data_IF_432006708240
#
_entry.id   IF_432006708240
#
_cell.length_a   1.000
_cell.length_b   1.000
_cell.length_c   1.000
_cell.angle_alpha   90.00
_cell.angle_beta   90.00
_cell.angle_gamma   90.00
#
_symmetry.space_group_name_H-M   'P 1'
#
loop_
_entity.id
_entity.type
_entity.pdbx_description
1 polymer ?
#
# COMPACT_ATOMS: atom_id res chain seq x y z
N UNK A 1 20.50 1.96 -8.97
CA UNK A 1 21.24 2.91 -9.19
C UNK A 1 22.64 1.67 -9.98
N UNK A 2 23.04 2.17 -11.10
CA UNK A 2 24.36 1.86 -11.85
C UNK A 2 25.73 1.99 -11.69
N UNK A 3 26.87 1.37 -10.86
CA UNK A 3 27.92 1.78 -10.27
C UNK A 3 28.96 0.74 -11.34
N UNK A 4 29.35 1.93 -12.39
CA UNK A 4 30.40 1.73 -12.99
C UNK A 4 32.25 1.81 -12.82
N UNK A 5 32.77 1.10 -12.51
CA UNK A 5 34.40 1.37 -12.27
C UNK A 5 34.79 2.46 -13.02
N UNK A 6 35.61 3.63 -13.50
CA UNK A 6 35.84 4.23 -14.65
C UNK A 6 37.69 4.15 -14.35
N UNK A 7 38.37 4.08 -13.36
CA UNK A 7 39.37 4.11 -13.19
C UNK A 7 39.51 3.54 -11.93
N UNK A 8 40.70 2.88 -12.09
CA UNK A 8 41.72 2.30 -10.59
C UNK A 8 43.40 3.04 -10.83
N UNK A 9 43.32 4.15 -9.83
CA UNK A 9 44.88 4.71 -9.75
C UNK A 9 45.31 4.30 -8.40
N UNK A 10 46.82 3.89 -8.26
CA UNK A 10 47.44 3.31 -6.71
C UNK A 10 46.69 3.48 -5.51
N UNK A 11 46.46 4.78 -5.25
CA UNK A 11 45.46 5.22 -3.75
C UNK A 11 44.28 5.50 -4.15
N UNK A 12 43.28 5.38 -5.24
CA UNK A 12 42.00 6.28 -5.44
C UNK A 12 41.37 5.07 -6.21
N UNK A 13 40.00 5.15 -6.69
CA UNK A 13 39.12 4.80 -7.30
C UNK A 13 37.67 5.66 -7.48
N UNK A 14 38.02 6.04 -9.25
CA UNK A 14 37.01 6.56 -9.34
C UNK A 14 35.52 6.09 -9.76
N UNK A 15 34.44 6.63 -9.27
CA UNK A 15 32.91 5.47 -9.27
C UNK A 15 32.00 6.58 -9.65
N UNK A 16 31.78 6.54 -10.99
CA UNK A 16 30.71 7.09 -11.69
C UNK A 16 29.39 6.18 -11.19
N UNK A 17 28.50 7.22 -11.24
CA UNK A 17 26.91 6.76 -10.42
C UNK A 17 25.84 7.75 -10.99
N UNK A 18 25.29 6.02 -11.54
CA UNK A 18 23.85 7.16 -12.36
C UNK A 18 22.35 6.83 -11.32
N UNK A 19 22.14 7.99 -11.00
CA UNK A 19 20.98 7.90 -9.64
C UNK A 19 19.61 8.25 -10.78
N UNK A 20 18.54 6.75 -10.75
CA UNK A 20 17.41 7.44 -11.34
C UNK A 20 16.81 7.62 -10.03
N UNK A 21 15.60 8.55 -10.05
CA UNK A 21 14.44 8.80 -8.89
C UNK A 21 13.28 9.03 -9.55
N UNK A 22 12.05 8.14 -9.19
CA UNK A 22 10.90 8.23 -9.56
C UNK A 22 9.83 8.62 -8.31
N UNK A 23 9.57 10.16 -8.81
CA UNK A 23 8.19 10.66 -8.10
C UNK A 23 6.98 10.29 -8.61
N UNK A 24 6.14 9.73 -7.42
CA UNK A 24 5.09 9.77 -7.26
C UNK A 24 4.00 10.42 -6.46
N UNK A 25 3.24 12.04 -6.99
CA UNK A 25 2.58 12.75 -6.35
C UNK A 25 0.76 12.51 -6.40
N UNK A 26 0.14 12.36 -5.10
CA UNK A 26 -0.99 12.20 -4.89
C UNK A 26 -1.64 13.39 -4.35
N UNK A 27 -3.02 13.61 -4.94
CA UNK A 27 -3.87 14.78 -5.05
C UNK A 27 -5.06 14.08 -4.60
N UNK A 28 -5.56 14.62 -3.41
CA UNK A 28 -7.30 14.33 -3.09
C UNK A 28 -8.07 15.20 -3.82
N UNK A 29 -8.85 14.54 -4.50
CA UNK A 29 -10.13 15.33 -5.08
C UNK A 29 -11.49 14.83 -4.55
N UNK A 30 -12.35 15.70 -4.80
CA UNK A 30 -13.88 15.37 -4.57
C UNK A 30 -14.49 15.37 -6.13
N UNK A 31 -14.77 14.35 -6.31
CA UNK A 31 -15.13 14.02 -8.17
C UNK A 31 -17.16 13.64 -7.54
N UNK A 32 -17.82 14.29 -8.47
CA UNK A 32 -19.01 13.83 -8.65
C UNK A 32 -19.24 13.15 -9.92
N UNK A 33 -19.93 12.10 -9.66
CA UNK A 33 -20.35 10.65 -11.05
C UNK A 33 -21.67 10.53 -10.68
N UNK A 34 -22.49 10.50 -12.48
CA UNK A 34 -23.32 9.84 -12.88
C UNK A 34 -23.29 8.57 -12.32
N UNK A 35 -24.43 8.04 -11.91
CA UNK A 35 -24.11 6.23 -11.27
C UNK A 35 -25.81 5.72 -11.81
N UNK A 36 -26.81 6.85 -12.17
CA UNK A 36 -28.44 6.67 -12.74
C UNK A 36 -28.71 8.03 -13.68
N UNK A 37 -29.66 7.55 -14.55
CA UNK A 37 -30.21 8.33 -15.13
C UNK A 37 -31.37 7.86 -16.15
N UNK A 38 -32.37 8.77 -16.42
CA UNK A 38 -33.51 8.81 -16.90
C UNK A 38 -34.15 9.90 -17.43
N UNK A 39 -34.63 9.99 -18.53
CA UNK A 39 -35.54 11.10 -19.14
C UNK A 39 -37.16 10.85 -18.88
N UNK A 40 -38.22 11.60 -18.70
CA UNK A 40 -39.59 11.38 -19.16
C UNK A 40 -40.09 11.43 -20.21
N UNK A 41 -39.47 12.65 -21.51
CA UNK A 41 -39.80 12.16 -22.69
C UNK A 41 -38.76 11.15 -23.57
N UNK A 42 -38.02 11.12 -23.15
CA UNK A 42 -37.02 10.55 -23.93
C UNK A 42 -36.63 8.41 -23.64
N UNK A 43 -36.42 7.60 -24.84
CA UNK A 43 -35.93 6.72 -24.41
C UNK A 43 -34.06 6.96 -24.09
N UNK A 44 -33.80 6.67 -23.12
CA UNK A 44 -31.97 6.62 -23.09
C UNK A 44 -31.65 5.11 -22.81
N UNK A 45 -30.63 5.02 -23.28
CA UNK A 45 -29.86 3.35 -22.79
C UNK A 45 -28.89 4.27 -22.73
N UNK A 46 -27.94 3.66 -21.53
CA UNK A 46 -26.29 3.94 -20.97
C UNK A 46 -25.58 2.46 -20.61
N UNK A 47 -24.48 3.05 -20.78
CA UNK A 47 -23.42 1.82 -20.59
C UNK A 47 -23.33 2.46 -19.15
N UNK A 48 -22.47 1.27 -18.36
CA UNK A 48 -21.93 1.60 -17.37
C UNK A 48 -20.59 1.20 -17.19
N UNK A 49 -19.52 1.87 -16.79
CA UNK A 49 -18.28 1.68 -16.58
C UNK A 49 -17.98 1.72 -15.08
N UNK A 50 -16.73 0.50 -14.50
CA UNK A 50 -16.60 0.20 -13.23
C UNK A 50 -15.41 1.33 -13.24
N UNK A 51 -14.91 2.28 -11.96
CA UNK A 51 -13.62 2.41 -12.09
C UNK A 51 -13.12 2.29 -11.30
N UNK A 52 -12.08 1.75 -10.65
CA UNK A 52 -11.41 1.51 -9.40
C UNK A 52 -10.54 2.97 -9.14
N UNK A 53 -10.46 3.31 -7.61
CA UNK A 53 -9.97 4.17 -7.07
C UNK A 53 -9.78 4.14 -5.96
N UNK A 54 -8.52 4.84 -5.23
CA UNK A 54 -8.96 4.92 -3.65
C UNK A 54 -9.17 5.64 -3.35
N UNK A 55 -10.05 5.85 -2.54
CA UNK A 55 -10.92 6.14 -1.30
C UNK A 55 -10.33 6.88 -0.35
N UNK A 56 -9.26 6.17 0.67
CA UNK A 56 -8.73 6.64 1.51
C UNK A 56 -7.26 6.18 1.34
N UNK A 57 -6.40 6.98 1.71
CA UNK A 57 -5.07 6.87 1.86
C UNK A 57 -4.60 7.23 3.38
N UNK A 58 -3.54 6.29 3.99
CA UNK A 58 -2.68 6.54 5.26
C UNK A 58 -1.64 6.37 5.01
N UNK A 59 -0.32 7.16 5.41
CA UNK A 59 0.79 6.76 6.03
C UNK A 59 1.04 6.90 7.32
N UNK A 60 1.61 5.95 7.58
CA UNK A 60 2.03 5.40 9.04
C UNK A 60 3.64 5.61 8.86
N UNK A 61 4.94 6.07 9.47
CA UNK A 61 5.84 6.08 9.40
C UNK A 61 6.84 5.78 11.11
N UNK A 62 7.53 4.56 11.19
CA UNK A 62 7.54 4.16 12.74
C UNK A 62 8.89 3.89 12.80
N UNK A 63 9.57 3.40 13.79
CA UNK A 63 10.80 3.13 13.79
C UNK A 63 10.90 2.29 14.88
N UNK A 64 11.75 1.02 14.61
CA UNK A 64 12.05 -0.25 15.52
C UNK A 64 13.58 -0.23 15.85
N UNK A 65 13.60 -0.66 17.07
CA UNK A 65 15.22 -0.92 17.39
C UNK A 65 15.46 -2.51 17.89
N UNK A 66 15.88 -2.90 17.49
CA UNK A 66 16.61 -4.46 17.52
C UNK A 66 17.34 -4.49 18.16
N UNK A 67 17.58 -5.14 19.22
CA UNK A 67 18.81 -5.29 20.31
C UNK A 67 18.99 -7.06 20.83
N UNK A 68 19.79 -7.60 20.13
CA UNK A 68 20.04 -8.88 20.44
C UNK A 68 21.81 -9.34 20.54
N UNK A 69 21.95 -10.43 21.20
CA UNK A 69 23.13 -11.15 21.42
C UNK A 69 22.92 -12.22 20.97
N UNK A 70 23.60 -12.56 20.08
CA UNK A 70 24.18 -13.59 19.16
C UNK A 70 26.03 -14.24 19.14
N UNK A 71 25.58 -15.43 18.79
CA UNK A 71 26.83 -16.26 19.15
C UNK A 71 27.13 -16.44 17.43
N UNK A 72 28.36 -16.02 16.95
CA UNK A 72 28.76 -16.33 15.31
C UNK A 72 30.01 -17.27 15.91
N UNK A 73 29.76 -18.33 14.84
CA UNK A 73 30.43 -19.85 14.85
C UNK A 73 32.40 -18.80 14.15
N UNK A 74 33.11 -19.87 14.78
CA UNK A 74 34.11 -19.18 14.35
C UNK A 74 34.97 -18.04 14.77
N UNK A 75 34.01 -17.36 15.50
CA UNK A 75 34.55 -15.54 15.65
C UNK A 75 35.65 -15.09 16.44
N UNK A 76 36.17 -16.14 17.35
CA UNK A 76 37.71 -16.53 18.23
C UNK A 76 38.76 -15.79 16.97
N UNK A 77 39.42 -15.28 17.83
CA UNK A 77 40.47 -14.66 17.09
C UNK A 77 40.25 -13.66 15.38
N UNK A 78 39.43 -13.52 15.43
CA UNK A 78 38.82 -12.87 14.18
C UNK A 78 38.10 -11.78 14.47
N UNK A 79 38.61 -10.41 13.44
CA UNK A 79 37.53 -9.09 13.51
C UNK A 79 36.50 -9.07 12.38
N UNK A 80 35.31 -8.22 12.86
CA UNK A 80 34.31 -8.30 11.97
C UNK A 80 34.78 -6.88 11.05
N UNK A 81 34.89 -7.49 10.13
CA UNK A 81 35.13 -6.23 8.83
C UNK A 81 34.07 -5.39 8.35
N UNK A 82 33.00 -6.09 8.10
CA UNK A 82 31.97 -5.69 7.39
C UNK A 82 30.47 -6.64 7.81
N UNK A 83 29.55 -6.03 7.89
CA UNK A 83 27.93 -6.77 7.78
C UNK A 83 26.71 -6.05 7.18
N UNK A 84 26.56 -6.68 6.18
CA UNK A 84 25.43 -6.00 5.05
C UNK A 84 24.10 -7.02 6.15
N UNK A 85 23.12 -6.23 5.76
CA UNK A 85 21.74 -6.94 6.89
C UNK A 85 20.77 -6.48 5.74
N UNK A 86 20.12 -7.51 5.48
CA UNK A 86 18.63 -7.30 4.69
C UNK A 86 17.31 -7.35 5.62
N UNK A 87 16.46 -6.78 5.60
CA UNK A 87 14.97 -6.59 6.27
C UNK A 87 14.03 -7.20 5.44
N UNK A 88 13.85 -8.85 6.13
CA UNK A 88 12.74 -9.02 5.19
C UNK A 88 11.26 -9.23 5.93
N UNK A 89 9.98 -8.85 5.36
CA UNK A 89 9.03 -9.39 5.98
C UNK A 89 8.50 -10.98 5.25
N UNK A 90 8.45 -11.67 6.41
CA UNK A 90 8.29 -12.88 5.96
C UNK A 90 6.60 -13.18 5.93
N UNK A 91 5.90 -12.63 6.66
CA UNK A 91 4.26 -12.75 6.69
C UNK A 91 3.80 -11.68 7.38
N UNK A 92 2.39 -11.04 6.45
CA UNK A 92 1.56 -10.27 7.26
C UNK A 92 0.02 -11.58 7.61
N UNK A 93 -0.17 -10.73 8.92
CA UNK A 93 -1.84 -10.75 9.12
C UNK A 93 -2.46 -10.12 9.89
N UNK A 94 -3.94 -9.58 9.13
CA UNK A 94 -4.93 -8.71 9.41
C UNK A 94 -5.62 -8.97 10.66
N UNK A 95 -5.57 -8.64 11.29
CA UNK A 95 -6.67 -8.34 12.59
C UNK A 95 -7.16 -6.66 12.61
N UNK A 96 -9.14 -6.76 13.37
CA UNK A 96 -9.82 -5.64 13.36
C UNK A 96 -8.32 -4.23 13.72
N UNK A 97 -8.70 -3.49 13.02
CA UNK A 97 -7.74 -2.40 13.38
C UNK A 97 -6.36 -2.26 13.71
N UNK A 98 -5.27 -3.72 13.27
CA UNK A 98 -4.18 -4.23 13.46
C UNK A 98 -3.80 -4.72 12.27
N UNK A 99 -2.44 -4.22 11.73
CA UNK A 99 -1.99 -5.55 10.81
C UNK A 99 -0.52 -6.09 11.76
N UNK A 100 0.20 -6.78 11.89
CA UNK A 100 1.47 -8.05 11.94
C UNK A 100 1.61 -8.29 11.31
N UNK A 101 3.54 -8.29 11.29
CA UNK A 101 4.55 -8.50 10.50
C UNK A 101 5.43 -9.24 11.19
N UNK A 102 5.53 -10.25 10.68
CA UNK A 102 6.74 -11.08 10.95
C UNK A 102 8.04 -11.28 9.97
N UNK A 103 8.76 -11.05 10.63
CA UNK A 103 10.33 -10.56 9.95
C UNK A 103 11.26 -10.94 10.55
N UNK A 104 12.58 -11.04 9.15
CA UNK A 104 13.66 -11.22 10.00
C UNK A 104 15.00 -10.70 9.85
N UNK A 105 15.74 -10.25 10.54
CA UNK A 105 17.30 -9.54 9.67
C UNK A 105 18.03 -10.56 9.50
N UNK A 106 18.44 -10.66 7.98
CA UNK A 106 19.26 -11.36 7.46
C UNK A 106 20.37 -10.60 7.36
N UNK A 107 21.42 -11.09 8.56
CA UNK A 107 22.94 -10.93 8.44
C UNK A 107 23.93 -11.17 7.40
N UNK A 108 25.13 -10.45 7.44
CA UNK A 108 25.98 -11.66 6.49
C UNK A 108 27.24 -10.66 6.92
N UNK A 109 28.07 -11.40 7.75
CA UNK A 109 29.34 -10.72 8.84
C UNK A 109 30.42 -11.61 7.72
N UNK A 110 30.88 -10.45 7.87
CA UNK A 110 32.59 -11.12 6.66
C UNK A 110 33.55 -10.62 8.02
N UNK A 111 34.00 -11.90 8.08
CA UNK A 111 34.82 -11.65 8.96
C UNK A 111 36.74 -11.88 8.86
N UNK A 112 37.68 -11.47 9.58
CA UNK A 112 38.86 -11.49 8.88
C UNK A 112 39.74 -12.19 10.07
N UNK A 113 40.51 -13.41 9.55
CA UNK A 113 41.59 -13.48 10.79
C UNK A 113 42.96 -13.10 10.54
N UNK A 114 43.78 -13.22 11.36
CA UNK A 114 45.21 -12.89 11.30
C UNK A 114 45.98 -13.42 10.21
N UNK A 115 45.40 -14.45 9.27
CA UNK A 115 46.06 -15.05 8.46
C UNK A 115 45.38 -13.50 6.86
N UNK A 116 44.99 -12.59 7.50
CA UNK A 116 44.04 -12.26 6.24
C UNK A 116 42.66 -12.63 5.52
N UNK A 117 43.34 -14.17 5.52
CA UNK A 117 41.90 -14.84 5.11
C UNK A 117 40.65 -14.08 5.57
N UNK A 118 39.21 -13.47 4.83
CA UNK A 118 38.24 -13.31 5.05
C UNK A 118 37.28 -14.73 4.70
N UNK A 119 36.36 -15.12 5.98
CA UNK A 119 34.98 -15.76 5.63
C UNK A 119 33.77 -14.99 5.91
N UNK A 120 32.69 -15.49 5.61
CA UNK A 120 31.31 -14.83 5.75
C UNK A 120 30.85 -16.01 6.84
N UNK A 121 30.03 -15.63 7.50
CA UNK A 121 29.20 -16.35 8.19
C UNK A 121 27.74 -15.54 8.28
N UNK A 122 26.21 -16.76 8.22
CA UNK A 122 24.94 -15.97 8.57
C UNK A 122 24.49 -15.83 9.58
N UNK A 123 23.80 -14.65 9.80
CA UNK A 123 22.66 -14.88 11.10
C UNK A 123 21.07 -14.51 10.76
N UNK A 124 20.36 -14.96 11.06
CA UNK A 124 18.83 -14.52 11.40
C UNK A 124 18.18 -14.22 12.15
N UNK A 125 17.96 -12.96 12.48
CA UNK A 125 17.42 -12.14 13.69
C UNK A 125 15.75 -11.80 13.19
N UNK A 126 14.98 -12.89 14.32
CA UNK A 126 13.40 -12.71 13.82
C UNK A 126 12.93 -11.49 14.51
N UNK A 127 12.32 -10.69 14.36
CA UNK A 127 11.32 -9.55 14.58
C UNK A 127 9.93 -9.39 14.14
N UNK A 128 8.88 -9.17 15.03
CA UNK A 128 7.58 -8.51 14.61
C UNK A 128 7.79 -7.05 14.76
N UNK A 129 6.14 -6.72 13.74
CA UNK A 129 6.16 -4.89 13.71
C UNK A 129 4.55 -4.96 13.19
N UNK A 130 4.16 -4.11 14.27
CA UNK A 130 2.64 -3.94 14.56
C UNK A 130 2.33 -2.36 14.01
N UNK A 131 1.63 -2.60 12.90
CA UNK A 131 0.32 -1.34 12.79
C UNK A 131 -0.42 -1.12 13.45
N UNK A 132 -0.63 0.01 14.59
CA UNK A 132 -2.37 0.16 14.66
C UNK A 132 -3.04 1.09 14.21
N UNK A 133 -3.85 1.25 14.24
CA UNK A 133 -5.17 2.38 13.57
C UNK A 133 -5.03 1.96 12.31
N UNK A 134 -4.95 0.88 11.76
CA UNK A 134 -5.32 0.62 9.95
C UNK A 134 -6.44 1.25 9.80
N UNK A 135 -7.09 1.65 8.79
CA UNK A 135 -7.92 2.13 7.85
C UNK A 135 -9.15 0.89 8.27
N UNK A 136 -9.99 0.76 7.94
CA UNK A 136 -11.36 0.36 8.36
C UNK A 136 -11.82 -0.14 6.85
N UNK A 137 -12.31 -1.38 6.73
CA UNK A 137 -12.75 -1.71 5.47
C UNK A 137 -12.06 -2.78 4.71
N UNK A 138 -13.05 -3.09 3.43
CA UNK A 138 -13.11 -4.33 2.51
C UNK A 138 -11.34 -3.66 1.25
N UNK A 139 -11.04 -4.36 0.83
CA UNK A 139 -10.04 -4.14 -0.29
C UNK A 139 -9.37 -3.00 0.17
N UNK A 140 -8.66 -3.33 1.44
CA UNK A 140 -7.12 -2.68 2.22
C UNK A 140 -6.26 -3.18 1.36
N UNK A 141 -5.02 -2.51 0.67
CA UNK A 141 -3.93 -2.46 0.78
C UNK A 141 -2.84 -1.65 0.97
N UNK A 142 -1.89 -2.92 1.67
CA UNK A 142 -0.53 -1.88 2.38
C UNK A 142 0.43 -2.55 2.29
N UNK A 143 1.32 -1.70 1.82
CA UNK A 143 2.54 -1.98 1.54
C UNK A 143 3.58 -1.07 2.43
N UNK A 144 4.59 -2.22 2.65
CA UNK A 144 5.21 -1.51 4.04
C UNK A 144 6.64 -1.76 3.46
N UNK A 145 7.62 -0.95 3.43
CA UNK A 145 8.64 -0.73 3.24
C UNK A 145 9.52 -0.48 4.34
N UNK A 146 10.50 -1.58 4.16
CA UNK A 146 11.91 -1.34 6.04
C UNK A 146 13.32 -0.88 5.45
N UNK A 147 13.50 0.20 6.23
CA UNK A 147 15.28 0.67 5.77
C UNK A 147 15.79 0.55 6.98
N UNK A 148 17.13 0.73 6.82
CA UNK A 148 17.98 0.66 8.17
C UNK A 148 18.76 1.82 7.90
N UNK A 149 17.96 2.34 9.49
CA UNK A 149 18.78 3.95 9.57
C UNK A 149 20.32 3.56 10.27
N UNK A 150 20.37 2.87 11.26
CA UNK A 150 21.44 2.44 11.97
C UNK A 150 21.93 1.27 12.81
N UNK A 151 23.01 0.89 12.33
CA UNK A 151 23.32 -0.84 12.53
C UNK A 151 25.09 -0.45 13.50
N UNK A 152 25.07 -1.33 14.94
CA UNK A 152 26.37 -1.32 15.36
C UNK A 152 26.00 -2.72 15.91
N UNK A 153 27.31 -3.24 15.73
CA UNK A 153 28.13 -4.75 16.46
C UNK A 153 29.13 -4.54 17.04
N UNK A 154 28.91 -4.87 18.61
CA UNK A 154 30.23 -5.21 19.50
C UNK A 154 30.58 -6.63 19.81
N UNK A 155 31.44 -6.87 19.62
CA UNK A 155 31.97 -8.23 19.98
C UNK A 155 32.21 -8.28 21.62
N UNK A 156 31.70 -9.15 22.39
CA UNK A 156 31.40 -8.81 23.93
C UNK A 156 32.51 -10.13 24.91
N UNK A 157 33.28 -9.54 25.49
CA UNK A 157 34.23 -10.47 26.53
C UNK A 157 33.77 -12.03 26.39
N UNK A 158 32.30 -12.19 26.24
CA UNK A 158 32.02 -13.54 26.41
C UNK A 158 31.89 -14.13 25.07
N UNK A 159 32.10 -13.62 23.92
CA UNK A 159 32.47 -13.95 22.08
C UNK A 159 31.11 -13.41 21.44
N UNK A 160 30.05 -13.50 22.09
CA UNK A 160 28.55 -13.40 21.75
C UNK A 160 29.07 -11.77 21.03
N UNK A 161 28.40 -11.51 20.03
CA UNK A 161 27.99 -10.18 19.24
C UNK A 161 26.88 -9.70 19.98
N UNK A 162 27.14 -8.39 20.83
CA UNK A 162 25.78 -7.18 20.58
C UNK A 162 25.19 -7.12 18.93
N UNK A 163 24.18 -7.04 18.63
CA UNK A 163 24.08 -6.30 17.65
C UNK A 163 22.94 -5.31 17.69
N UNK A 164 22.74 -4.33 17.18
CA UNK A 164 21.78 -2.83 17.39
C UNK A 164 21.56 -2.24 16.36
N UNK A 165 20.47 -2.43 15.70
CA UNK A 165 19.66 -1.93 14.31
C UNK A 165 18.60 -1.19 14.52
N UNK A 166 18.70 -0.12 14.31
CA UNK A 166 17.58 0.72 13.94
C UNK A 166 16.98 0.72 12.47
N UNK A 167 15.32 0.14 12.84
CA UNK A 167 15.20 0.23 11.03
C UNK A 167 13.82 1.45 11.28
N UNK A 168 13.88 2.40 9.83
CA UNK A 168 12.62 2.68 9.63
C UNK A 168 11.67 2.29 9.01
N UNK A 169 10.24 1.82 9.33
CA UNK A 169 9.25 1.14 8.98
C UNK A 169 8.31 2.44 7.93
N UNK A 170 7.57 1.94 7.15
CA UNK A 170 7.11 3.16 6.01
C UNK A 170 5.97 1.77 5.64
N UNK A 171 4.89 2.63 5.71
CA UNK A 171 3.44 2.12 5.58
C UNK A 171 2.49 3.07 4.91
N UNK A 172 2.21 2.25 3.79
CA UNK A 172 1.12 2.57 2.86
C UNK A 172 -0.05 2.19 2.85
N UNK A 173 -1.17 2.83 3.43
CA UNK A 173 -2.71 1.93 3.18
C UNK A 173 -3.81 2.71 2.43
N UNK A 174 -4.09 1.82 1.18
CA UNK A 174 -4.93 2.38 0.30
C UNK A 174 -6.10 1.18 0.68
N UNK A 175 -7.39 1.97 0.70
CA UNK A 175 -8.49 1.84 0.57
C UNK A 175 -8.86 1.79 -0.69
N UNK A 176 -9.04 0.79 -1.34
CA UNK A 176 -9.82 0.79 -2.62
C UNK A 176 -11.54 0.75 -3.04
N UNK A 177 -11.78 1.60 -3.74
CA UNK A 177 -13.60 1.53 -4.26
C UNK A 177 -13.70 1.27 -5.67
N UNK A 178 -14.62 0.43 -5.58
CA UNK A 178 -15.48 0.40 -7.03
C UNK A 178 -16.18 1.23 -7.55
N UNK A 179 -16.36 2.38 -8.13
CA UNK A 179 -17.23 3.27 -8.46
C UNK A 179 -17.87 2.96 -9.69
N UNK A 180 -19.01 2.96 -9.93
CA UNK A 180 -19.84 2.59 -11.65
C UNK A 180 -20.49 4.24 -11.97
N UNK A 181 -20.06 4.15 -13.06
CA UNK A 181 -20.45 5.72 -13.83
C UNK A 181 -21.03 5.13 -15.12
N UNK A 182 -21.58 6.29 -15.87
CA UNK A 182 -22.34 6.56 -16.73
C UNK A 182 -21.19 5.94 -17.72
N UNK A 183 -20.88 6.15 -18.73
CA UNK A 183 -19.95 5.92 -19.39
C UNK A 183 -20.40 6.68 -21.27
N UNK A 184 -21.41 6.21 -21.56
CA UNK A 184 -22.02 6.35 -22.54
C UNK A 184 -23.35 6.83 -22.62
N UNK A 185 -24.26 7.77 -23.04
CA UNK A 185 -26.01 7.64 -23.38
C UNK A 185 -25.83 8.10 -24.57
N UNK A 186 -27.24 7.03 -24.86
CA UNK A 186 -27.79 6.82 -26.22
C UNK A 186 -29.30 7.01 -26.18
N UNK A 187 -29.64 8.07 -26.75
CA UNK A 187 -30.92 8.61 -26.63
C UNK A 187 -31.75 7.60 -28.39
N UNK A 188 -32.97 6.61 -27.52
CA UNK A 188 -33.10 5.94 -28.50
C UNK A 188 -34.88 6.18 -29.28
N UNK A 189 -35.13 7.57 -29.23
CA UNK A 189 -36.34 8.30 -29.75
C UNK A 189 -37.10 8.67 -28.79
N UNK A 190 -38.46 9.47 -28.99
CA UNK A 190 -39.30 9.67 -27.92
C UNK A 190 -39.80 8.61 -27.42
N UNK A 191 -40.52 8.68 -25.85
CA UNK A 191 -40.72 7.71 -25.18
C UNK A 191 -42.75 8.00 -25.44
N UNK A 192 -42.84 6.70 -25.68
CA UNK A 192 -44.59 6.71 -25.73
C UNK A 192 -45.14 7.39 -24.81
N UNK A 193 -46.31 8.19 -24.81
CA UNK A 193 -47.44 8.82 -24.27
C UNK A 193 -47.98 7.61 -23.74
N UNK A 194 -48.00 7.72 -22.33
CA UNK A 194 -49.19 6.37 -21.58
C UNK A 194 -50.46 7.48 -21.58
N UNK A 195 -51.62 6.58 -22.09
CA UNK A 195 -53.14 7.27 -22.25
C UNK A 195 -53.33 7.30 -20.97
N UNK A 196 -53.09 7.43 -19.88
CA UNK A 196 -53.66 7.64 -18.47
C UNK A 196 -53.27 8.99 -17.92
N UNK A 197 -54.66 9.22 -17.56
CA UNK A 197 -55.04 10.62 -16.86
C UNK A 197 -54.86 10.88 -14.84
N UNK A 198 -54.70 9.58 -14.45
CA UNK A 198 -54.08 9.40 -13.72
C UNK A 198 -53.62 7.73 -12.99
N UNK A 199 -52.48 8.07 -12.58
CA UNK A 199 -51.95 6.70 -11.69
C UNK A 199 -51.56 6.62 -10.39
N UNK A 200 -52.02 5.59 -9.94
CA UNK A 200 -52.37 5.44 -8.41
C UNK A 200 -51.24 3.96 -7.87
N UNK A 201 -49.86 4.88 -7.38
CA UNK A 201 -48.87 3.77 -6.92
C UNK A 201 -48.74 3.94 -5.40
N UNK A 202 -49.15 2.65 -4.58
CA UNK A 202 -49.12 2.07 -3.26
C UNK A 202 -47.81 1.88 -3.38
N UNK A 203 -46.80 2.42 -2.60
CA UNK A 203 -45.15 2.68 -1.90
C UNK A 203 -45.11 1.57 -1.16
N UNK A 204 -43.79 0.65 -1.47
CA UNK A 204 -43.58 -0.13 -0.92
C UNK A 204 -42.11 0.31 -0.02
N UNK A 205 -41.64 -0.64 0.43
CA UNK A 205 -40.56 -0.89 1.44
C UNK A 205 -39.66 -0.98 0.24
N UNK A 206 -38.51 0.41 0.96
CA UNK A 206 -37.41 0.67 0.17
C UNK A 206 -37.49 1.08 -1.48
N UNK A 207 -39.01 1.52 -1.69
CA UNK A 207 -38.96 2.74 -2.86
C UNK A 207 -38.31 3.94 -2.25
N UNK A 208 -38.07 4.68 -3.74
CA UNK A 208 -37.52 5.88 -3.57
C UNK A 208 -38.40 6.63 -4.57
N UNK A 209 -38.54 7.48 -4.43
CA UNK A 209 -39.53 8.99 -5.53
C UNK A 209 -38.35 8.85 -7.00
N UNK A 210 -37.31 8.90 -6.78
CA UNK A 210 -36.64 9.12 -7.85
C UNK A 210 -37.06 7.70 -9.23
N UNK A 211 -36.76 6.07 -8.02
CA UNK A 211 -37.44 4.85 -8.37
C UNK A 211 -38.91 4.81 -9.24
N UNK A 212 -39.33 5.08 -8.65
CA UNK A 212 -41.26 5.99 -8.98
C UNK A 212 -41.45 6.55 -10.36
N UNK A 213 -40.38 8.15 -10.07
CA UNK A 213 -40.82 8.80 -10.98
C UNK A 213 -39.98 8.25 -12.43
N UNK A 214 -38.73 7.38 -12.19
CA UNK A 214 -38.22 7.19 -13.67
C UNK A 214 -39.06 5.82 -14.10
N UNK A 215 -39.70 5.01 -13.32
CA UNK A 215 -40.52 3.85 -13.52
C UNK A 215 -41.72 4.15 -14.38
N UNK A 216 -42.47 5.31 -14.11
CA UNK A 216 -43.73 6.19 -14.71
C UNK A 216 -43.87 7.43 -15.79
N UNK A 217 -41.98 7.39 -15.76
CA UNK A 217 -42.00 8.65 -16.60
C UNK A 217 -41.94 10.00 -16.22
N UNK A 218 -41.84 10.13 -14.98
CA UNK A 218 -42.40 11.36 -14.29
C UNK A 218 -41.16 11.89 -13.57
N UNK A 219 -41.56 13.40 -13.19
CA UNK A 219 -40.10 13.88 -12.03
C UNK A 219 -40.61 13.71 -10.44
N UNK A 220 -39.35 13.73 -10.15
CA UNK A 220 -39.87 13.93 -8.46
C UNK A 220 -41.09 14.79 -8.00
N UNK A 221 -40.64 16.23 -8.62
CA UNK A 221 -41.16 17.47 -8.31
C UNK A 221 -42.96 16.86 -8.70
N UNK A 222 -42.86 16.56 -9.75
CA UNK A 222 -44.52 16.15 -10.44
C UNK A 222 -45.17 15.46 -9.31
N UNK A 223 -44.28 14.47 -8.94
CA UNK A 223 -44.92 13.23 -7.83
C UNK A 223 -45.04 13.79 -6.21
N UNK A 224 -44.31 15.12 -6.06
CA UNK A 224 -44.52 16.04 -4.94
C UNK A 224 -45.69 16.90 -5.00
N UNK A 225 -46.17 17.29 -6.08
CA UNK A 225 -47.15 18.33 -6.31
C UNK A 225 -48.50 17.64 -5.75
N UNK A 226 -48.79 16.40 -6.01
CA UNK A 226 -50.18 15.84 -5.90
C UNK A 226 -50.35 15.43 -4.71
#
# INVERSE_FOLDING_TARGET
VILKPNSVEEHSVYIEMEIGVRTTVYEEKNINVIQDLYSPSENIEFNKRTIRTIAERKEVTDTKEIKENIMIEDLNGRSIVDVDIVPVLIKQSKEPNRIMYNGELQLKFMLMGEDLQIVTKRQNIPFEYTIDNVIDGENLNVNTNVEIMNQDFIIQENGEVLVNVQMKMNSIMDRNVNINTIDEIQTNGEREEQDYSIIMYIVKKDDTLWNIAKRFGSTIDDIVRV
#
